data_IF_008137974174
#
_entry.id   IF_008137974174
#
_cell.length_a   1.000
_cell.length_b   1.000
_cell.length_c   1.000
_cell.angle_alpha   90.00
_cell.angle_beta   90.00
_cell.angle_gamma   90.00
#
_symmetry.space_group_name_H-M   'P 1'
#
loop_
_entity.id
_entity.type
_entity.pdbx_description
1 polymer ?
#
# COMPACT_ATOMS: atom_id res chain seq x y z
N UNK A 1 -3.13 3.59 33.75
CA UNK A 1 -4.27 3.06 32.36
C UNK A 1 -3.98 3.55 31.39
N UNK A 2 -3.32 3.03 30.54
CA UNK A 2 -2.34 3.52 29.10
C UNK A 2 -3.81 3.52 27.98
N UNK A 3 -3.63 3.92 26.93
CA UNK A 3 -3.77 3.54 25.86
C UNK A 3 -3.54 2.35 24.61
N UNK A 4 -3.95 1.40 24.68
CA UNK A 4 -3.26 0.33 24.49
C UNK A 4 -3.61 0.52 22.55
N UNK A 5 -5.00 0.96 22.22
CA UNK A 5 -5.20 0.59 20.82
C UNK A 5 -6.06 2.24 20.26
N UNK A 6 -6.08 2.35 19.41
CA UNK A 6 -6.40 3.93 18.95
C UNK A 6 -6.87 3.39 17.31
N UNK A 7 -8.32 3.10 17.28
CA UNK A 7 -8.89 3.06 15.70
C UNK A 7 -9.43 4.23 15.26
N UNK A 8 -9.25 5.11 16.06
CA UNK A 8 -10.50 6.64 15.51
C UNK A 8 -11.76 6.57 15.76
N UNK A 9 -12.83 5.71 15.33
CA UNK A 9 -13.75 5.30 16.01
C UNK A 9 -13.83 3.91 17.48
N UNK A 10 -13.08 4.32 17.66
CA UNK A 10 -12.98 3.24 19.06
C UNK A 10 -11.54 4.06 19.88
N UNK A 11 -11.42 3.97 20.94
CA UNK A 11 -10.23 4.11 22.15
C UNK A 11 -9.86 2.88 22.97
N UNK A 12 -9.18 1.82 23.16
CA UNK A 12 -8.81 0.96 24.52
C UNK A 12 -7.87 1.32 24.92
N UNK A 13 -7.92 1.49 26.33
CA UNK A 13 -6.94 1.81 27.33
C UNK A 13 -6.95 0.57 28.12
N UNK A 14 -5.43 0.08 28.77
CA UNK A 14 -5.07 -1.03 29.06
C UNK A 14 -4.78 -0.68 30.71
N UNK A 15 -5.02 -1.44 32.00
CA UNK A 15 -4.71 -1.64 33.08
C UNK A 15 -4.89 -3.10 33.61
N UNK A 16 -3.42 -3.51 33.36
CA UNK A 16 -3.16 -4.59 33.60
C UNK A 16 -3.60 -6.01 32.75
N UNK A 17 -4.23 -6.67 33.30
CA UNK A 17 -5.10 -7.63 32.13
C UNK A 17 -6.25 -7.17 31.86
N UNK A 18 -6.51 -6.18 32.02
CA UNK A 18 -8.03 -5.43 31.87
C UNK A 18 -7.76 -4.22 30.53
N UNK A 19 -8.74 -4.51 29.61
CA UNK A 19 -8.84 -3.34 28.25
C UNK A 19 -10.31 -3.17 28.67
N UNK A 20 -10.36 -2.02 28.66
CA UNK A 20 -11.55 -1.00 28.21
C UNK A 20 -11.60 -0.58 27.17
N UNK A 21 -12.78 -0.59 26.38
CA UNK A 21 -13.07 -0.06 24.62
C UNK A 21 -14.32 1.58 24.92
N UNK A 22 -13.72 2.19 24.32
CA UNK A 22 -14.95 3.12 24.08
C UNK A 22 -14.92 3.88 22.77
N UNK A 23 -16.44 3.56 22.47
CA UNK A 23 -16.31 3.72 20.55
C UNK A 23 -17.22 4.63 20.51
N UNK A 24 -16.62 5.80 19.73
CA UNK A 24 -17.53 6.85 18.82
C UNK A 24 -18.97 6.51 18.24
N UNK A 25 -20.01 6.79 18.85
CA UNK A 25 -21.41 6.27 18.45
C UNK A 25 -22.17 7.48 17.31
N UNK A 26 -21.72 7.41 16.21
CA UNK A 26 -22.95 7.75 15.28
C UNK A 26 -23.09 7.35 14.44
N UNK A 27 -22.95 5.42 14.08
CA UNK A 27 -23.74 4.83 12.87
C UNK A 27 -23.35 3.34 14.04
N UNK A 28 -23.77 2.87 15.38
CA UNK A 28 -23.12 1.95 15.59
C UNK A 28 -24.25 1.01 15.95
N UNK A 29 -24.75 -0.24 15.50
CA UNK A 29 -25.63 -1.19 16.31
C UNK A 29 -25.10 -1.32 17.92
N UNK A 30 -24.46 -0.69 18.60
CA UNK A 30 -23.97 -0.99 19.77
C UNK A 30 -24.30 -0.30 21.31
N UNK A 31 -25.55 0.78 20.74
CA UNK A 31 -26.30 1.52 21.60
C UNK A 31 -26.53 0.29 23.27
N UNK A 32 -25.75 0.59 24.31
CA UNK A 32 -26.38 -0.52 25.32
C UNK A 32 -25.66 -1.83 25.33
N UNK A 33 -24.55 -1.83 24.46
CA UNK A 33 -23.89 -3.47 24.16
C UNK A 33 -22.77 -3.29 25.75
N UNK A 34 -22.82 -4.57 26.00
CA UNK A 34 -21.57 -4.44 26.85
C UNK A 34 -20.50 -5.47 26.10
N UNK A 35 -19.13 -4.66 25.80
CA UNK A 35 -18.03 -5.59 25.17
C UNK A 35 -17.27 -5.88 25.74
N UNK A 36 -16.65 -7.13 26.28
CA UNK A 36 -15.68 -7.81 26.58
C UNK A 36 -14.30 -8.14 25.49
N UNK A 37 -13.50 -7.85 25.83
CA UNK A 37 -12.15 -7.69 25.06
C UNK A 37 -10.97 -8.97 25.59
N UNK A 38 -10.56 -9.50 25.02
CA UNK A 38 -9.80 -10.52 24.85
C UNK A 38 -8.26 -10.21 24.46
N UNK A 39 -7.31 -11.56 24.55
CA UNK A 39 -5.83 -11.09 24.04
C UNK A 39 -5.55 -11.63 23.13
N UNK A 40 -6.19 -13.19 22.81
CA UNK A 40 -5.88 -14.17 21.20
C UNK A 40 -7.81 -14.62 21.10
N UNK A 41 -7.73 -15.03 19.88
CA UNK A 41 -8.10 -15.64 19.10
C UNK A 41 -9.03 -17.20 20.12
N UNK A 42 -8.09 -17.79 20.72
CA UNK A 42 -8.08 -19.05 21.48
C UNK A 42 -9.03 -18.50 22.56
N UNK A 43 -9.08 -17.25 23.24
CA UNK A 43 -9.75 -16.96 24.40
C UNK A 43 -11.47 -16.57 23.90
N UNK A 44 -11.51 -15.79 23.13
CA UNK A 44 -12.69 -15.72 22.12
C UNK A 44 -13.42 -17.27 22.34
N UNK A 45 -12.84 -18.22 21.47
CA UNK A 45 -13.34 -19.20 21.58
C UNK A 45 -13.75 -20.76 22.39
N UNK A 46 -12.45 -20.32 23.79
CA UNK A 46 -12.76 -21.02 25.00
C UNK A 46 -13.98 -20.22 25.59
N UNK A 47 -14.22 -18.71 25.28
CA UNK A 47 -15.03 -18.57 25.98
C UNK A 47 -16.65 -18.71 25.46
N UNK A 48 -16.68 -18.57 24.09
CA UNK A 48 -17.84 -19.17 23.21
C UNK A 48 -18.08 -20.49 23.41
N UNK A 49 -17.40 -21.70 23.72
CA UNK A 49 -17.72 -22.84 24.22
C UNK A 49 -17.87 -23.28 25.56
N UNK A 50 -17.76 -22.12 26.19
CA UNK A 50 -18.20 -22.04 28.01
C UNK A 50 -19.72 -21.19 27.76
N UNK A 51 -19.67 -20.30 27.22
CA UNK A 51 -20.98 -20.11 27.05
C UNK A 51 -22.30 -19.80 25.77
N UNK A 52 -21.97 -21.34 25.32
CA UNK A 52 -22.56 -21.85 23.82
C UNK A 52 -23.90 -21.08 24.34
N UNK A 53 -24.98 -21.37 25.19
CA UNK A 53 -26.27 -20.86 25.62
C UNK A 53 -26.79 -19.90 25.62
N UNK A 54 -26.02 -18.54 25.43
CA UNK A 54 -26.22 -17.28 25.36
C UNK A 54 -26.05 -16.64 23.75
N UNK A 55 -25.26 -17.54 23.53
CA UNK A 55 -24.62 -16.81 22.33
C UNK A 55 -25.64 -16.91 20.81
N UNK A 56 -25.46 -15.68 20.57
CA UNK A 56 -26.60 -15.48 19.29
C UNK A 56 -26.06 -15.59 18.12
N UNK A 57 -24.70 -15.42 17.70
CA UNK A 57 -23.95 -15.72 16.69
C UNK A 57 -22.91 -16.59 16.89
N UNK A 58 -22.31 -17.49 15.87
CA UNK A 58 -20.95 -17.84 15.73
C UNK A 58 -19.40 -17.00 15.99
N UNK A 59 -18.61 -17.32 16.21
CA UNK A 59 -17.07 -16.16 16.27
C UNK A 59 -17.19 -16.41 14.80
N UNK A 60 -17.00 -15.02 14.39
CA UNK A 60 -16.60 -14.85 12.75
C UNK A 60 -15.79 -13.81 12.89
N UNK A 61 -15.28 -13.42 11.58
CA UNK A 61 -14.09 -12.05 11.22
C UNK A 61 -15.47 -11.17 11.29
N UNK A 62 -15.23 -9.93 11.97
CA UNK A 62 -15.88 -8.33 11.06
C UNK A 62 -14.64 -7.89 10.73
N UNK A 63 -14.64 -7.68 9.44
CA UNK A 63 -13.51 -6.95 8.44
C UNK A 63 -13.51 -5.70 8.28
N UNK A 64 -14.28 -4.93 8.35
CA UNK A 64 -14.87 -3.34 8.85
C UNK A 64 -13.45 -2.87 9.85
N UNK A 65 -13.66 -3.72 10.43
CA UNK A 65 -13.09 -3.07 12.30
C UNK A 65 -11.58 -4.38 12.77
N UNK A 66 -11.46 -5.13 11.87
CA UNK A 66 -10.46 -6.57 11.91
C UNK A 66 -10.75 -7.14 13.08
N UNK A 67 -11.29 -7.25 13.75
CA UNK A 67 -11.88 -7.60 15.26
C UNK A 67 -12.35 -9.19 14.73
N UNK A 68 -12.01 -10.30 15.55
CA UNK A 68 -12.78 -11.87 16.11
C UNK A 68 -13.67 -11.37 16.96
N UNK A 69 -15.03 -11.63 16.47
CA UNK A 69 -15.87 -11.70 17.82
C UNK A 69 -16.89 -12.39 17.62
N UNK A 70 -17.52 -12.68 18.96
CA UNK A 70 -19.28 -13.11 18.73
C UNK A 70 -20.08 -12.21 19.24
N UNK A 71 -21.38 -12.23 19.37
CA UNK A 71 -22.69 -11.86 20.32
C UNK A 71 -23.35 -12.78 20.70
N UNK A 72 -23.65 -12.60 22.25
CA UNK A 72 -24.55 -12.95 22.86
C UNK A 72 -25.83 -11.87 23.91
N UNK A 73 -26.59 -12.79 24.46
CA UNK A 73 -27.59 -11.84 25.71
C UNK A 73 -27.54 -12.64 26.96
N UNK A 74 -27.51 -11.97 27.91
CA UNK A 74 -27.53 -11.66 29.13
C UNK A 74 -28.83 -12.23 29.44
N UNK A 75 -29.16 -13.04 30.64
CA UNK A 75 -30.24 -13.12 31.48
C UNK A 75 -31.50 -11.70 31.42
N UNK A 76 -31.38 -10.74 31.27
CA UNK A 76 -32.03 -9.66 31.40
C UNK A 76 -32.26 -8.83 30.07
N UNK A 77 -31.96 -9.75 28.96
CA UNK A 77 -31.97 -9.21 27.29
C UNK A 77 -30.82 -8.13 26.77
N UNK A 78 -30.10 -8.01 27.90
CA UNK A 78 -29.26 -7.16 27.04
C UNK A 78 -27.81 -7.85 26.18
N UNK A 79 -27.63 -6.89 25.27
CA UNK A 79 -26.72 -7.76 24.41
C UNK A 79 -25.05 -7.65 25.07
N UNK A 80 -24.62 -8.60 24.96
CA UNK A 80 -22.93 -8.73 25.45
C UNK A 80 -22.08 -9.20 23.51
N UNK A 81 -21.26 -8.33 23.58
CA UNK A 81 -20.24 -8.73 22.20
C UNK A 81 -18.67 -9.03 23.03
N UNK A 82 -18.00 -10.14 22.26
CA UNK A 82 -16.91 -10.63 22.69
C UNK A 82 -15.75 -10.63 22.08
N UNK A 83 -15.11 -10.30 21.92
CA UNK A 83 -14.20 -10.04 20.93
C UNK A 83 -12.65 -9.53 20.86
N UNK A 84 -11.74 -9.89 20.11
CA UNK A 84 -10.40 -9.68 19.84
C UNK A 84 -10.06 -9.00 18.35
N UNK A 85 -8.83 -7.86 18.81
CA UNK A 85 -8.39 -6.90 17.89
C UNK A 85 -7.45 -8.24 17.36
N UNK A 86 -7.83 -8.45 16.04
CA UNK A 86 -6.96 -9.36 15.08
C UNK A 86 -5.23 -8.71 14.87
N UNK A 87 -4.46 -9.67 14.80
CA UNK A 87 -2.93 -8.79 14.98
C UNK A 87 -2.66 -8.80 13.37
N UNK A 88 -1.60 -7.82 12.77
CA UNK A 88 -1.57 -8.00 11.11
C UNK A 88 -0.91 -9.40 10.62
N UNK A 89 -1.83 -10.45 9.66
CA UNK A 89 -1.74 -11.48 9.75
C UNK A 89 -2.03 -12.36 10.65
N UNK A 90 -2.81 -12.19 11.59
CA UNK A 90 -3.52 -13.51 12.51
C UNK A 90 -4.73 -13.87 11.73
N UNK A 91 -5.25 -15.19 11.62
CA UNK A 91 -6.23 -15.56 11.24
C UNK A 91 -6.52 -16.49 12.10
N UNK A 92 -8.31 -16.71 12.57
CA UNK A 92 -9.02 -18.14 13.21
C UNK A 92 -8.87 -19.31 12.97
N UNK A 93 -8.25 -19.96 13.85
CA UNK A 93 -8.89 -21.47 12.88
C UNK A 93 -9.86 -21.97 12.28
N UNK A 94 -9.89 -22.24 11.20
CA UNK A 94 -11.38 -22.78 10.79
C UNK A 94 -12.18 -21.30 9.84
N UNK A 95 -11.24 -20.63 9.55
CA UNK A 95 -12.10 -19.10 8.69
C UNK A 95 -12.20 -20.14 7.18
N UNK A 96 -13.12 -19.77 6.78
CA UNK A 96 -12.66 -20.95 5.11
C UNK A 96 -11.42 -20.72 4.90
N UNK A 97 -11.15 -21.60 3.95
CA UNK A 97 -10.02 -21.64 3.28
C UNK A 97 -9.71 -20.36 1.87
N UNK A 98 -9.35 -19.22 1.67
CA UNK A 98 -9.65 -18.24 1.21
C UNK A 98 -9.41 -18.42 -0.11
N UNK A 99 -8.94 -19.81 -0.53
CA UNK A 99 -8.02 -20.20 -1.87
C UNK A 99 -9.05 -20.86 -2.70
N UNK A 100 -9.30 -20.71 -3.31
CA UNK A 100 -10.40 -21.55 -4.33
C UNK A 100 -10.06 -21.99 -5.70
N UNK A 101 -10.22 -22.97 -6.58
CA UNK A 101 -9.47 -23.67 -7.30
C UNK A 101 -10.46 -23.22 -9.13
N UNK A 102 -9.97 -22.27 -9.39
CA UNK A 102 -10.87 -21.31 -10.57
C UNK A 102 -11.43 -22.58 -11.64
N UNK A 103 -10.46 -23.25 -12.29
CA UNK A 103 -10.25 -24.09 -13.15
C UNK A 103 -9.63 -25.61 -12.88
N UNK A 104 -10.59 -26.37 -12.05
CA UNK A 104 -9.87 -27.85 -11.78
C UNK A 104 -9.44 -28.61 -13.03
N UNK A 105 -8.05 -28.62 -13.06
CA UNK A 105 -7.52 -29.78 -13.63
C UNK A 105 -6.21 -30.17 -13.25
N UNK A 106 -6.04 -31.34 -12.43
CA UNK A 106 -4.48 -31.97 -12.34
C UNK A 106 -4.03 -32.03 -13.35
N UNK A 107 -4.02 -32.00 -14.35
CA UNK A 107 -3.01 -32.64 -15.68
C UNK A 107 -2.10 -31.06 -15.59
N UNK A 108 -2.50 -30.07 -15.45
CA UNK A 108 -1.82 -28.85 -15.66
C UNK A 108 -0.83 -28.32 -14.47
N UNK A 109 0.70 -27.86 -14.42
CA UNK A 109 0.83 -26.93 -13.52
C UNK A 109 0.12 -26.06 -12.44
N UNK A 110 0.12 -26.32 -11.24
CA UNK A 110 -0.47 -25.45 -10.32
C UNK A 110 0.19 -23.86 -10.14
N UNK A 111 -0.91 -23.15 -10.44
CA UNK A 111 -0.37 -21.71 -9.63
C UNK A 111 -1.14 -20.77 -8.72
N UNK A 112 -0.29 -20.12 -8.01
CA UNK A 112 -1.09 -19.97 -6.58
C UNK A 112 -0.94 -18.46 -7.30
N UNK A 113 -2.62 -17.83 -6.88
CA UNK A 113 -2.91 -16.14 -7.39
C UNK A 113 -3.35 -15.56 -5.31
N UNK A 114 -2.16 -14.74 -4.70
CA UNK A 114 -2.09 -14.40 -3.60
C UNK A 114 -3.25 -13.56 -3.82
N UNK A 115 -4.18 -12.74 -4.90
CA UNK A 115 -5.37 -12.26 -4.91
C UNK A 115 -5.61 -11.77 -6.42
N UNK A 116 -7.29 -11.87 -6.52
CA UNK A 116 -7.78 -12.02 -8.00
C UNK A 116 -7.07 -10.49 -8.44
N UNK A 117 -6.86 -10.99 -10.00
CA UNK A 117 -6.47 -9.91 -10.56
C UNK A 117 -7.33 -9.64 -11.82
N UNK A 118 -7.37 -8.58 -12.59
CA UNK A 118 -8.17 -8.40 -13.94
C UNK A 118 -8.32 -9.84 -14.61
N UNK A 119 -9.34 -9.72 -14.84
CA UNK A 119 -10.22 -11.28 -15.97
C UNK A 119 -9.07 -12.01 -17.09
N UNK A 120 -8.88 -10.86 -17.50
CA UNK A 120 -7.85 -10.96 -18.92
C UNK A 120 -6.46 -11.52 -18.54
N UNK A 121 -6.34 -11.73 -17.21
CA UNK A 121 -4.98 -12.12 -16.84
C UNK A 121 -5.31 -13.95 -16.19
N UNK A 122 -6.44 -13.56 -15.74
CA UNK A 122 -6.93 -15.14 -14.56
C UNK A 122 -7.37 -16.43 -16.15
N UNK A 123 -7.59 -15.63 -17.46
CA UNK A 123 -8.27 -16.56 -18.31
C UNK A 123 -7.08 -17.01 -19.30
N UNK A 124 -5.29 -15.86 -19.51
CA UNK A 124 -4.54 -16.64 -19.85
C UNK A 124 -3.64 -17.59 -19.16
N UNK A 125 -3.87 -17.28 -17.40
CA UNK A 125 -3.36 -17.95 -16.55
C UNK A 125 -3.95 -19.98 -16.71
N UNK A 126 -5.37 -19.56 -17.09
CA UNK A 126 -6.32 -21.05 -16.81
C UNK A 126 -6.14 -21.49 -17.96
N UNK A 127 -5.49 -21.60 -19.03
CA UNK A 127 -5.61 -22.10 -19.92
C UNK A 127 -4.19 -23.17 -19.95
N UNK A 128 -3.13 -22.68 -19.15
CA UNK A 128 -2.07 -23.23 -19.13
C UNK A 128 -1.67 -24.01 -17.15
N UNK A 129 -2.44 -23.09 -16.12
CA UNK A 129 -2.15 -23.48 -15.21
C UNK A 129 -3.72 -23.95 -14.10
N UNK A 130 -3.45 -25.14 -13.51
CA UNK A 130 -4.64 -24.86 -12.58
C UNK A 130 -4.91 -24.13 -11.70
N UNK A 131 -5.18 -23.12 -11.68
CA UNK A 131 -5.22 -21.57 -10.42
C UNK A 131 -6.04 -21.95 -9.41
N UNK A 132 -5.05 -21.38 -8.16
CA UNK A 132 -5.38 -21.87 -6.96
C UNK A 132 -5.25 -20.19 -6.93
N UNK A 133 -6.38 -19.15 -6.48
CA UNK A 133 -6.50 -17.96 -5.94
C UNK A 133 -7.22 -17.71 -4.75
N UNK A 134 -6.46 -16.60 -4.03
CA UNK A 134 -7.19 -16.19 -3.47
C UNK A 134 -8.17 -15.46 -3.45
N UNK A 135 -9.78 -16.32 -3.59
CA UNK A 135 -10.82 -15.08 -3.08
C UNK A 135 -11.85 -13.95 -2.42
N UNK A 136 -11.36 -13.89 -1.28
CA UNK A 136 -11.31 -13.24 0.12
C UNK A 136 -10.99 -12.13 -0.39
N UNK A 137 -11.79 -10.91 0.38
CA UNK A 137 -11.70 -9.54 0.28
C UNK A 137 -10.22 -8.94 0.66
N UNK A 138 -9.42 -10.31 2.04
CA UNK A 138 -7.96 -9.54 2.23
C UNK A 138 -6.96 -10.49 1.85
N UNK A 139 -5.97 -10.17 1.89
CA UNK A 139 -4.36 -11.26 2.12
C UNK A 139 -4.69 -12.46 2.39
N UNK A 140 -3.69 -13.09 2.13
CA UNK A 140 -3.42 -14.38 2.62
C UNK A 140 -2.72 -14.01 4.23
N UNK A 141 -3.24 -14.88 5.13
CA UNK A 141 -2.34 -14.89 7.02
C UNK A 141 -0.84 -15.45 6.26
N UNK A 142 0.52 -14.80 6.99
CA UNK A 142 1.50 -15.82 6.73
C UNK A 142 0.97 -17.66 6.39
N UNK A 143 1.01 -17.81 7.44
CA UNK A 143 0.63 -19.12 7.55
C UNK A 143 -0.43 -19.92 6.68
N UNK A 144 -1.42 -19.18 6.01
CA UNK A 144 -2.30 -19.36 4.72
C UNK A 144 -1.47 -19.63 3.32
N UNK A 145 -0.03 -18.60 3.52
CA UNK A 145 0.37 -18.38 2.56
C UNK A 145 1.34 -19.36 2.25
N UNK A 146 2.33 -19.74 3.62
CA UNK A 146 3.07 -20.82 3.71
C UNK A 146 2.35 -22.16 3.24
N UNK A 147 0.89 -22.57 3.50
CA UNK A 147 0.77 -23.65 3.49
C UNK A 147 -0.05 -23.97 1.96
N UNK A 148 -0.36 -22.56 1.43
CA UNK A 148 -0.71 -23.15 -0.09
C UNK A 148 0.14 -23.18 -1.03
N UNK A 149 1.71 -22.43 -0.75
CA UNK A 149 2.50 -22.46 -1.82
C UNK A 149 3.23 -23.31 -1.94
N UNK A 150 3.45 -24.83 -1.33
CA UNK A 150 3.98 -26.15 -0.72
C UNK A 150 3.78 -26.97 -1.96
N UNK A 151 2.88 -27.02 -2.72
CA UNK A 151 2.61 -27.93 -4.38
C UNK A 151 2.41 -27.17 -5.16
N UNK A 152 2.78 -25.92 -5.20
CA UNK A 152 2.71 -25.12 -5.98
C UNK A 152 4.23 -24.98 -7.50
N UNK A 153 3.77 -24.53 -8.44
CA UNK A 153 4.73 -24.54 -9.57
C UNK A 153 5.07 -23.25 -9.96
N UNK A 154 4.29 -22.22 -9.54
CA UNK A 154 4.39 -20.41 -9.87
C UNK A 154 3.57 -20.42 -9.03
N UNK A 155 4.16 -19.00 -8.32
CA UNK A 155 3.40 -18.13 -7.64
C UNK A 155 3.59 -16.51 -8.51
N UNK A 156 1.98 -16.11 -8.02
CA UNK A 156 1.44 -14.56 -8.43
C UNK A 156 1.11 -13.62 -7.83
N UNK A 157 2.20 -12.96 -7.15
CA UNK A 157 1.91 -12.37 -5.93
C UNK A 157 1.95 -10.58 -5.92
N UNK A 158 1.42 -9.77 -5.10
CA UNK A 158 1.30 -8.40 -4.85
C UNK A 158 2.94 -7.88 -4.23
N UNK A 159 2.72 -6.92 -4.22
CA UNK A 159 4.04 -6.07 -3.48
C UNK A 159 3.78 -5.99 -1.74
N UNK A 160 2.43 -6.81 -1.46
CA UNK A 160 2.41 -6.67 0.07
C UNK A 160 2.56 -8.04 0.38
N UNK A 161 2.99 -8.88 -0.15
CA UNK A 161 3.42 -10.15 -0.12
C UNK A 161 5.05 -10.35 0.09
N UNK A 162 5.25 -11.02 1.69
CA UNK A 162 6.21 -11.01 1.61
C UNK A 162 6.83 -12.56 1.14
N UNK A 163 7.92 -12.29 0.40
CA UNK A 163 8.48 -13.70 -0.02
C UNK A 163 9.80 -13.83 -0.02
N UNK A 164 10.20 -14.27 1.27
CA UNK A 164 11.57 -14.49 1.88
C UNK A 164 11.90 -15.90 1.72
N UNK A 165 13.35 -15.95 1.86
CA UNK A 165 13.76 -17.38 2.03
C UNK A 165 12.79 -18.60 2.62
N UNK A 166 12.31 -18.46 3.63
CA UNK A 166 11.44 -19.35 4.42
C UNK A 166 9.85 -19.84 3.88
N UNK A 167 9.39 -18.70 2.80
CA UNK A 167 8.57 -19.16 1.95
C UNK A 167 8.85 -20.14 0.62
N UNK A 168 9.83 -19.79 0.19
CA UNK A 168 10.79 -20.53 -0.97
C UNK A 168 11.30 -22.06 -0.45
N UNK A 169 11.22 -22.05 0.31
CA UNK A 169 11.79 -23.39 1.62
C UNK A 169 10.73 -24.10 1.64
N UNK A 170 9.23 -23.41 1.82
CA UNK A 170 8.08 -24.52 1.61
C UNK A 170 7.55 -24.72 0.38
N UNK A 171 7.94 -24.15 -0.75
CA UNK A 171 7.12 -23.99 -2.05
C UNK A 171 8.51 -25.06 -3.17
N UNK A 172 8.73 -26.06 -2.61
CA UNK A 172 9.47 -26.94 -3.35
C UNK A 172 9.77 -27.43 -4.52
N UNK A 173 8.27 -27.13 -5.41
CA UNK A 173 8.08 -27.30 -6.60
C UNK A 173 8.29 -25.86 -7.35
N UNK A 174 8.00 -24.61 -6.68
CA UNK A 174 8.12 -23.46 -6.90
C UNK A 174 9.14 -23.47 -8.30
N UNK A 175 8.81 -22.75 -9.30
CA UNK A 175 9.96 -22.63 -10.33
C UNK A 175 10.02 -20.49 -10.88
N UNK A 176 8.65 -20.27 -10.43
CA UNK A 176 8.74 -18.74 -10.45
C UNK A 176 7.75 -18.49 -10.20
N UNK A 177 8.33 -16.86 -9.44
CA UNK A 177 7.85 -15.49 -8.38
C UNK A 177 7.00 -14.36 -9.14
N UNK A 178 6.15 -14.36 -9.88
CA UNK A 178 5.85 -13.59 -10.92
C UNK A 178 5.22 -12.23 -10.43
N UNK A 179 5.84 -10.99 -9.95
CA UNK A 179 5.13 -10.19 -9.08
C UNK A 179 4.57 -8.97 -10.17
N UNK A 180 3.07 -9.10 -9.40
CA UNK A 180 2.41 -7.96 -9.66
C UNK A 180 2.34 -6.45 -9.65
N UNK A 181 3.72 -5.80 -9.56
CA UNK A 181 4.26 -4.55 -9.33
C UNK A 181 5.62 -4.53 -9.56
N UNK A 182 5.96 -3.24 -10.38
CA UNK A 182 7.29 -3.08 -10.43
C UNK A 182 8.28 -2.76 -9.77
N UNK A 183 8.21 -2.53 -8.63
CA UNK A 183 8.86 -2.99 -7.49
C UNK A 183 9.32 -4.49 -6.59
N UNK A 184 10.26 -4.78 -6.20
CA UNK A 184 10.31 -5.79 -5.86
C UNK A 184 10.57 -6.04 -4.51
N UNK A 185 11.33 -5.18 -3.61
CA UNK A 185 11.46 -5.19 -2.48
C UNK A 185 10.52 -6.07 -1.84
N UNK A 186 9.56 -6.82 -1.58
CA UNK A 186 8.80 -7.77 -1.12
C UNK A 186 9.37 -9.23 -1.20
N UNK A 187 10.78 -9.24 -2.06
CA UNK A 187 10.97 -10.61 -2.72
C UNK A 187 12.47 -10.68 -2.28
N UNK A 188 13.00 -11.53 -1.70
CA UNK A 188 14.40 -12.30 -1.57
C UNK A 188 15.17 -12.56 -2.82
N UNK A 189 16.08 -11.96 -3.45
CA UNK A 189 16.52 -12.25 -4.97
C UNK A 189 17.49 -13.21 -4.40
N UNK A 190 18.16 -12.90 -3.26
CA UNK A 190 19.23 -13.90 -3.20
C UNK A 190 18.96 -15.37 -2.80
N UNK A 191 17.79 -14.96 -2.23
CA UNK A 191 16.86 -16.57 -1.81
C UNK A 191 16.23 -17.36 -2.72
N UNK A 192 15.79 -16.81 -3.64
CA UNK A 192 15.36 -17.15 -4.75
C UNK A 192 16.52 -17.84 -6.02
N UNK A 193 17.69 -16.76 -6.36
CA UNK A 193 18.87 -17.44 -6.86
C UNK A 193 19.34 -18.82 -6.73
N UNK A 194 19.25 -18.90 -5.11
CA UNK A 194 19.80 -19.50 -4.46
C UNK A 194 19.47 -21.14 -4.72
N UNK A 195 17.59 -21.37 -4.95
CA UNK A 195 16.82 -22.18 -5.05
C UNK A 195 16.23 -22.25 -6.76
N UNK A 196 17.09 -21.69 -7.30
CA UNK A 196 16.86 -21.25 -9.22
C UNK A 196 15.38 -21.50 -8.98
N UNK A 197 14.95 -20.44 -8.77
CA UNK A 197 13.58 -19.45 -8.60
C UNK A 197 13.98 -18.35 -9.72
N UNK A 198 13.25 -18.37 -10.82
CA UNK A 198 13.27 -17.24 -11.63
C UNK A 198 11.83 -15.94 -10.72
N UNK A 199 12.72 -14.87 -11.10
CA UNK A 199 11.73 -13.59 -9.92
C UNK A 199 11.66 -12.69 -11.22
N UNK A 200 9.72 -12.43 -11.96
CA UNK A 200 9.56 -11.50 -12.92
C UNK A 200 9.05 -10.50 -12.29
N UNK A 201 8.60 -9.77 -12.82
CA UNK A 201 7.70 -8.12 -12.64
C UNK A 201 6.91 -7.43 -13.69
N UNK A 202 6.96 -6.34 -13.32
CA UNK A 202 5.66 -5.69 -14.64
C UNK A 202 6.25 -4.24 -15.12
N UNK A 203 7.50 -3.87 -15.84
CA UNK A 203 8.11 -3.23 -16.08
C UNK A 203 7.40 -2.27 -17.16
N UNK A 204 7.63 -1.02 -17.48
CA UNK A 204 6.93 -0.14 -18.38
C UNK A 204 5.71 -0.19 -18.58
N UNK A 205 4.40 -0.72 -18.11
CA UNK A 205 3.34 -0.93 -18.79
C UNK A 205 2.15 0.33 -17.49
N UNK A 206 2.90 0.33 -16.23
CA UNK A 206 2.89 1.39 -15.58
C UNK A 206 3.28 2.73 -15.53
N UNK A 207 4.11 2.91 -16.19
CA UNK A 207 4.84 4.24 -16.08
C UNK A 207 3.94 5.51 -16.45
N UNK A 208 3.04 5.61 -17.29
CA UNK A 208 2.66 6.68 -17.41
C UNK A 208 1.10 7.20 -16.56
N UNK A 209 0.52 5.81 -15.93
CA UNK A 209 0.12 6.29 -14.69
C UNK A 209 0.37 6.30 -13.71
N UNK A 210 1.70 6.12 -13.16
CA UNK A 210 2.24 6.67 -12.11
C UNK A 210 2.76 8.15 -11.98
N UNK A 211 3.11 8.27 -13.59
CA UNK A 211 3.30 9.63 -14.07
C UNK A 211 2.13 10.45 -13.43
N UNK A 212 0.75 10.04 -14.18
CA UNK A 212 -0.22 11.08 -13.76
C UNK A 212 -0.77 11.22 -12.58
N UNK A 213 -0.60 10.31 -11.69
CA UNK A 213 -0.89 10.24 -10.45
C UNK A 213 0.71 10.79 -9.54
N UNK A 214 1.39 11.06 -9.83
CA UNK A 214 2.27 11.97 -9.53
C UNK A 214 2.15 13.78 -9.91
N UNK A 215 1.76 13.75 -11.20
CA UNK A 215 1.50 15.49 -11.64
C UNK A 215 -0.22 15.34 -10.78
N UNK A 216 -1.04 14.56 -10.31
CA UNK A 216 -2.18 14.91 -9.87
C UNK A 216 -1.94 15.44 -8.52
N UNK A 217 -0.93 14.84 -7.77
CA UNK A 217 -0.52 15.13 -6.36
C UNK A 217 0.11 16.35 -6.49
N UNK A 218 0.99 16.88 -7.46
CA UNK A 218 1.63 17.51 -7.92
C UNK A 218 0.79 19.09 -7.96
N UNK A 219 -0.23 18.91 -8.38
CA UNK A 219 -1.42 19.77 -8.82
C UNK A 219 -2.30 20.30 -7.10
N UNK A 220 -2.58 19.24 -6.72
CA UNK A 220 -3.45 19.15 -5.32
C UNK A 220 -2.42 19.52 -4.68
N UNK A 221 -1.64 19.05 -4.03
CA UNK A 221 -0.93 19.93 -3.43
C UNK A 221 -0.21 21.45 -3.66
N UNK A 222 0.26 21.63 -4.59
CA UNK A 222 0.02 23.09 -4.81
C UNK A 222 -0.68 24.14 -4.84
N UNK A 223 -1.56 23.59 -5.26
CA UNK A 223 -3.07 24.80 -5.05
C UNK A 223 -4.02 24.11 -4.63
N UNK A 224 -3.74 22.93 -3.34
CA UNK A 224 -4.71 23.29 -1.74
C UNK A 224 -6.47 22.15 -2.58
N UNK A 225 -6.23 22.05 -3.25
CA UNK A 225 -6.99 21.57 -4.11
C UNK A 225 -8.35 20.71 -2.96
N UNK A 226 -7.97 19.34 -2.48
CA UNK A 226 -8.71 18.83 -1.79
C UNK A 226 -9.13 20.14 -0.10
N UNK A 227 -8.15 20.52 0.04
CA UNK A 227 -9.21 21.78 1.35
C UNK A 227 -10.22 22.71 0.72
N UNK A 228 -9.88 23.22 -0.52
CA UNK A 228 -10.82 24.18 -1.49
C UNK A 228 -11.84 23.61 -1.29
N UNK A 229 -12.05 21.94 -1.84
CA UNK A 229 -13.22 21.31 -2.16
C UNK A 229 -14.32 20.71 -1.42
N UNK A 230 -13.50 20.41 -0.05
CA UNK A 230 -13.97 20.44 1.51
C UNK A 230 -14.53 21.53 1.78
N UNK A 231 -13.60 22.91 1.85
CA UNK A 231 -14.70 24.25 2.07
C UNK A 231 -15.68 24.30 1.84
N UNK A 232 -15.85 24.10 0.00
CA UNK A 232 -17.27 24.29 -0.75
C UNK A 232 -17.92 23.05 -0.09
N UNK A 233 -18.13 21.79 0.08
CA UNK A 233 -18.89 21.05 0.18
C UNK A 233 -19.00 21.58 1.79
N UNK A 234 -18.84 22.21 2.41
CA UNK A 234 -19.34 22.43 3.97
C UNK A 234 -20.03 23.67 4.13
N UNK A 235 -20.47 24.20 2.72
CA UNK A 235 -20.78 25.24 2.59
C UNK A 235 -20.77 26.32 2.98
N UNK A 236 -19.06 26.62 3.24
CA UNK A 236 -18.50 27.57 4.25
C UNK A 236 -18.19 28.94 3.03
N UNK A 237 -18.72 28.55 1.24
CA UNK A 237 -18.20 29.26 0.40
C UNK A 237 -19.32 30.39 0.15
N UNK A 238 -18.72 31.70 0.60
CA UNK A 238 -19.96 32.88 0.53
C UNK A 238 -19.94 33.68 -0.82
N UNK A 239 -18.89 33.53 -1.07
CA UNK A 239 -18.18 34.16 -2.65
C UNK A 239 -16.50 34.55 -2.92
N UNK A 240 -16.00 34.54 -4.13
CA UNK A 240 -15.02 34.92 -4.23
C UNK A 240 -14.36 35.60 -3.43
N UNK A 241 -13.20 35.64 -2.54
CA UNK A 241 -12.33 36.48 -1.99
C UNK A 241 -10.57 36.53 -2.41
N UNK A 242 -9.88 37.64 -2.50
CA UNK A 242 -8.21 37.73 -3.07
C UNK A 242 -7.52 36.51 -2.27
N UNK A 243 -7.71 36.01 -0.93
CA UNK A 243 -7.03 35.57 -0.27
C UNK A 243 -7.40 34.14 0.25
N UNK A 244 -8.48 33.53 -0.68
CA UNK A 244 -9.40 32.54 -0.34
C UNK A 244 -8.46 31.51 -0.87
N UNK A 245 -7.78 30.30 -0.02
CA UNK A 245 -6.86 28.64 -1.06
C UNK A 245 -5.88 29.81 -1.43
N UNK A 246 -4.78 30.49 -0.94
CA UNK A 246 -4.13 30.79 -1.88
C UNK A 246 -2.96 29.50 -2.11
N UNK A 247 -2.32 29.05 -3.21
CA UNK A 247 -1.26 27.97 -3.37
C UNK A 247 -0.36 28.56 -4.38
N UNK A 248 0.46 27.55 -4.41
CA UNK A 248 1.83 27.58 -5.16
C UNK A 248 1.31 27.81 -6.75
N UNK A 249 2.22 28.20 -7.57
CA UNK A 249 2.09 28.40 -9.09
C UNK A 249 2.76 26.79 -9.11
N UNK A 250 2.64 26.29 -10.36
CA UNK A 250 3.08 25.13 -10.86
C UNK A 250 4.09 25.65 -12.00
N UNK A 251 3.46 26.21 -12.89
CA UNK A 251 4.12 26.53 -14.49
C UNK A 251 4.68 27.49 -14.33
N UNK A 252 6.37 27.51 -14.71
CA UNK A 252 7.28 28.08 -14.84
C UNK A 252 7.97 27.76 -13.29
N UNK A 253 7.93 26.96 -12.58
CA UNK A 253 8.71 26.62 -11.09
C UNK A 253 10.11 25.63 -11.59
N UNK A 254 10.70 25.14 -10.77
CA UNK A 254 11.82 24.44 -10.60
C UNK A 254 11.29 22.94 -10.28
N UNK A 255 10.70 22.05 -11.58
CA UNK A 255 10.57 20.49 -10.86
C UNK A 255 12.17 19.78 -10.43
N UNK A 256 12.26 19.48 -9.35
CA UNK A 256 13.29 18.58 -8.86
C UNK A 256 13.00 16.94 -9.16
N UNK A 257 13.49 16.44 -9.73
CA UNK A 257 13.46 14.75 -9.49
C UNK A 257 14.53 13.96 -8.98
N UNK A 258 14.27 13.24 -7.98
CA UNK A 258 15.14 12.27 -7.24
C UNK A 258 14.81 10.60 -8.19
N UNK A 259 15.59 10.31 -8.80
CA UNK A 259 15.34 9.07 -9.64
C UNK A 259 14.87 9.35 -11.43
N UNK A 260 15.48 9.33 -11.96
CA UNK A 260 15.41 9.37 -13.26
C UNK A 260 14.93 8.40 -14.25
N UNK A 261 14.23 7.53 -13.57
CA UNK A 261 14.17 5.82 -14.33
C UNK A 261 12.91 6.41 -15.37
N UNK A 262 12.30 5.77 -15.92
CA UNK A 262 11.39 5.31 -16.67
C UNK A 262 9.66 6.37 -16.15
N UNK A 263 9.89 6.24 -14.81
CA UNK A 263 8.64 7.16 -14.75
C UNK A 263 9.02 8.53 -14.12
N UNK A 264 10.20 8.77 -13.66
CA UNK A 264 10.93 9.79 -13.43
C UNK A 264 10.82 10.78 -14.90
N UNK A 265 11.06 9.82 -16.06
CA UNK A 265 11.67 10.39 -17.18
C UNK A 265 9.83 10.95 -17.75
N UNK A 266 9.02 10.15 -17.78
CA UNK A 266 7.74 9.87 -17.85
C UNK A 266 6.65 11.80 -17.44
N UNK A 267 7.27 11.87 -15.73
CA UNK A 267 6.96 13.03 -14.99
C UNK A 267 7.66 14.44 -15.64
N UNK A 268 8.59 14.08 -16.01
CA UNK A 268 9.92 15.24 -16.43
C UNK A 268 9.03 15.91 -17.83
N UNK A 269 9.02 14.73 -18.55
CA UNK A 269 8.24 14.89 -19.78
C UNK A 269 7.04 16.08 -19.79
N UNK A 270 6.40 15.77 -18.76
CA UNK A 270 4.89 16.50 -19.03
C UNK A 270 5.14 17.74 -17.88
N UNK A 271 6.39 17.58 -17.58
CA UNK A 271 6.88 19.34 -16.98
C UNK A 271 6.97 20.58 -17.80
N UNK A 272 7.36 20.14 -18.74
CA UNK A 272 8.00 20.90 -20.34
C UNK A 272 6.47 21.44 -20.84
N UNK A 273 5.50 20.99 -20.59
CA UNK A 273 3.96 21.24 -20.85
C UNK A 273 3.61 23.08 -20.09
N UNK A 274 4.36 22.76 -18.97
CA UNK A 274 4.24 23.57 -17.70
C UNK A 274 5.10 24.75 -18.05
N UNK A 275 6.10 24.70 -18.69
CA UNK A 275 7.20 25.81 -18.85
C UNK A 275 8.50 25.70 -17.48
N UNK A 276 8.43 25.11 -17.26
CA UNK A 276 9.10 24.22 -15.66
C UNK A 276 10.35 24.19 -16.28
N UNK A 277 11.16 24.61 -15.52
CA UNK A 277 12.54 23.84 -15.46
C UNK A 277 12.92 22.28 -15.04
N UNK A 278 13.83 21.83 -15.70
CA UNK A 278 13.96 20.25 -15.01
C UNK A 278 15.53 20.51 -14.44
N UNK A 279 15.07 19.68 -13.38
CA UNK A 279 16.68 19.76 -12.09
C UNK A 279 16.44 18.25 -12.06
N UNK A 280 17.36 17.35 -12.03
CA UNK A 280 17.20 15.90 -11.45
C UNK A 280 18.83 15.22 -11.15
N UNK A 281 18.45 14.37 -10.14
CA UNK A 281 19.49 13.49 -9.29
C UNK A 281 19.65 11.97 -9.83
N UNK A 282 20.59 11.38 -10.30
CA UNK A 282 20.42 9.92 -10.31
C UNK A 282 21.65 9.58 -10.22
N UNK A 283 22.52 8.33 -10.52
CA UNK A 283 23.06 7.42 -10.11
C UNK A 283 24.11 7.79 -11.56
N UNK A 284 23.43 7.65 -12.70
CA UNK A 284 24.32 8.21 -14.64
C UNK A 284 23.46 9.45 -15.15
N UNK A 285 24.20 10.04 -15.62
CA UNK A 285 23.42 10.69 -16.84
C UNK A 285 22.44 9.83 -17.74
N UNK A 286 21.31 10.83 -18.01
CA UNK A 286 20.30 10.07 -19.14
C UNK A 286 20.13 10.95 -20.48
N UNK A 287 19.99 10.22 -21.21
CA UNK A 287 19.67 10.87 -22.72
C UNK A 287 17.73 11.28 -22.67
N UNK A 288 17.80 12.44 -23.11
CA UNK A 288 16.02 13.02 -22.75
C UNK A 288 16.03 13.89 -24.35
N UNK A 289 14.53 13.78 -24.65
CA UNK A 289 14.27 14.17 -26.16
C UNK A 289 14.04 15.96 -25.85
N UNK A 290 13.84 16.52 -23.88
CA UNK A 290 13.87 17.44 -23.47
C UNK A 290 14.99 17.92 -22.76
N UNK A 291 14.80 19.25 -22.38
CA UNK A 291 15.80 20.04 -21.56
C UNK A 291 16.07 19.77 -20.22
N UNK A 292 16.87 18.78 -19.49
CA UNK A 292 16.96 19.09 -17.93
C UNK A 292 18.37 18.75 -17.45
N UNK A 293 18.67 18.57 -16.36
CA UNK A 293 20.03 19.17 -15.93
C UNK A 293 20.05 18.52 -14.69
N UNK A 294 21.18 17.26 -15.35
CA UNK A 294 22.14 16.72 -14.19
C UNK A 294 22.76 17.22 -12.74
N UNK A 295 22.43 17.11 -11.43
CA UNK A 295 22.72 18.35 -10.36
C UNK A 295 23.11 17.47 -9.34
N UNK A 296 23.92 17.91 -8.45
CA UNK A 296 24.22 16.94 -7.33
C UNK A 296 22.51 17.39 -6.22
N UNK A 297 22.91 15.93 -5.23
CA UNK A 297 21.84 15.99 -4.52
C UNK A 297 21.65 17.33 -3.11
N UNK A 298 22.73 17.68 -3.26
CA UNK A 298 22.36 19.48 -2.63
C UNK A 298 21.94 20.48 -3.31
N UNK A 299 21.98 20.62 -4.59
CA UNK A 299 21.34 21.06 -5.23
C UNK A 299 19.83 21.05 -5.72
N UNK A 300 20.11 20.23 -5.98
CA UNK A 300 18.49 19.19 -6.53
C UNK A 300 17.42 19.69 -5.48
N UNK A 301 17.87 19.63 -3.84
CA UNK A 301 16.98 19.25 -2.29
C UNK A 301 17.21 21.50 -2.63
N UNK A 302 17.78 22.64 -2.39
CA UNK A 302 17.43 23.74 -2.72
C UNK A 302 16.80 24.63 -3.64
N UNK A 303 17.37 23.80 -4.55
CA UNK A 303 16.95 24.54 -6.11
C UNK A 303 14.94 23.97 -6.67
N UNK A 304 14.56 23.33 -6.26
CA UNK A 304 13.63 22.45 -6.34
C UNK A 304 12.03 23.15 -5.73
N UNK A 305 11.53 23.80 -6.20
CA UNK A 305 10.17 24.18 -5.51
C UNK A 305 9.25 23.14 -5.58
N UNK A 306 9.49 21.84 -6.30
CA UNK A 306 8.61 20.93 -6.36
C UNK A 306 9.55 19.29 -6.17
N UNK A 307 9.62 19.00 -5.41
CA UNK A 307 10.70 17.50 -5.54
C UNK A 307 9.57 16.38 -5.65
N UNK A 308 9.84 15.57 -6.39
CA UNK A 308 9.24 14.84 -6.90
C UNK A 308 10.11 13.24 -6.90
N UNK A 309 9.85 11.98 -6.09
CA UNK A 309 10.57 10.95 -5.95
C UNK A 309 10.17 9.78 -6.50
N UNK A 310 11.31 9.44 -7.39
CA UNK A 310 10.69 7.95 -8.14
C UNK A 310 11.94 7.11 -7.57
N UNK A 311 12.91 7.30 -7.16
CA UNK A 311 14.23 6.25 -7.03
C UNK A 311 13.35 4.95 -6.38
N UNK A 312 13.91 3.66 -6.46
CA UNK A 312 13.71 2.76 -5.95
C UNK A 312 14.30 2.90 -4.49
N UNK A 313 13.38 1.89 -3.78
CA UNK A 313 13.70 1.88 -2.12
C UNK A 313 14.85 0.72 -1.93
N UNK A 314 16.03 1.35 -1.66
CA UNK A 314 17.68 0.62 -1.42
C UNK A 314 17.86 0.64 0.08
N UNK A 315 19.49 0.05 0.57
CA UNK A 315 19.55 0.50 1.85
C UNK A 315 19.91 1.98 1.87
N UNK A 316 20.45 2.47 0.11
CA UNK A 316 20.97 4.14 0.29
C UNK A 316 19.71 4.85 0.19
N UNK A 317 18.92 4.50 -0.24
CA UNK A 317 17.74 5.92 -0.37
C UNK A 317 16.59 5.31 0.99
N UNK A 318 16.78 4.54 1.67
CA UNK A 318 15.94 4.67 3.12
C UNK A 318 16.16 5.55 3.87
N UNK A 319 14.78 6.02 4.17
CA UNK A 319 15.86 7.01 4.98
C UNK A 319 15.84 8.30 4.55
N UNK A 320 15.97 8.57 2.97
CA UNK A 320 16.97 9.28 2.09
C UNK A 320 16.42 11.03 2.56
N UNK A 321 15.15 11.11 2.75
CA UNK A 321 14.87 12.76 2.95
C UNK A 321 14.37 12.76 4.54
N UNK A 322 15.47 13.02 4.93
CA UNK A 322 15.26 13.29 6.12
C UNK A 322 15.40 14.63 6.98
N UNK A 323 15.19 14.90 7.93
CA UNK A 323 15.18 16.42 8.61
C UNK A 323 15.86 17.25 7.97
N UNK A 324 17.06 17.19 8.28
CA UNK A 324 18.56 17.74 7.21
C UNK A 324 18.03 18.28 6.06
N UNK A 325 17.54 17.42 5.15
CA UNK A 325 17.22 17.28 3.93
C UNK A 325 15.99 18.18 3.81
N UNK A 326 15.17 17.84 4.37
CA UNK A 326 13.58 18.67 4.51
C UNK A 326 14.20 20.11 4.72
N UNK A 327 14.73 20.50 5.73
CA UNK A 327 15.47 21.91 5.71
C UNK A 327 16.33 22.42 5.29
N UNK A 328 16.73 21.85 3.74
CA UNK A 328 17.34 22.53 2.81
C UNK A 328 16.62 22.97 1.74
N UNK A 329 15.16 22.80 1.86
CA UNK A 329 14.16 22.82 0.76
C UNK A 329 13.76 24.14 0.93
N UNK A 330 12.89 24.81 -0.35
CA UNK A 330 12.74 26.10 0.21
C UNK A 330 11.28 25.98 0.94
N UNK A 331 11.13 26.83 1.24
CA UNK A 331 9.62 27.33 2.29
C UNK A 331 8.57 27.08 1.61
N UNK A 332 8.44 27.06 0.19
CA UNK A 332 7.43 27.10 -0.37
C UNK A 332 7.83 26.05 -1.18
N UNK A 333 8.48 25.16 -1.39
CA UNK A 333 8.74 23.67 -1.82
C UNK A 333 7.66 22.71 -1.69
N UNK A 334 6.92 21.89 -2.70
CA UNK A 334 5.94 20.55 -2.21
C UNK A 334 7.03 19.66 -2.63
N UNK A 335 6.66 18.41 -1.83
CA UNK A 335 7.19 16.89 -1.55
C UNK A 335 6.01 16.25 -2.00
N UNK A 336 7.03 15.67 -3.46
CA UNK A 336 6.04 14.34 -4.02
C UNK A 336 6.62 12.96 -3.88
N UNK A 337 5.69 12.24 -3.50
CA UNK A 337 6.27 10.83 -3.16
C UNK A 337 5.23 9.99 -3.75
N UNK A 338 5.56 9.09 -5.18
CA UNK A 338 4.83 8.17 -5.46
C UNK A 338 6.12 6.60 -5.55
N UNK A 339 7.11 6.67 -4.82
CA UNK A 339 7.97 5.40 -5.13
C UNK A 339 7.60 4.59 -3.98
N UNK A 340 8.28 5.00 -3.07
CA UNK A 340 8.08 4.27 -1.70
C UNK A 340 8.12 5.12 -0.47
N UNK A 341 7.00 5.18 0.36
CA UNK A 341 6.82 5.52 1.91
C UNK A 341 8.49 5.95 2.81
N UNK A 342 9.25 4.70 2.66
CA UNK A 342 10.10 4.61 3.65
C UNK A 342 11.53 5.63 3.16
N UNK A 343 11.13 6.20 1.79
CA UNK A 343 12.56 7.10 0.89
C UNK A 343 12.67 8.14 2.28
N UNK A 344 11.16 8.49 2.71
CA UNK A 344 11.55 9.57 3.58
C UNK A 344 11.22 9.29 5.62
N UNK A 345 11.65 10.34 5.88
CA UNK A 345 11.49 9.94 7.24
C UNK A 345 10.31 10.19 7.64
N UNK A 346 9.27 9.52 7.75
CA UNK A 346 7.78 10.32 8.01
C UNK A 346 7.94 11.20 9.13
N UNK A 347 8.35 11.18 10.26
CA UNK A 347 8.40 11.66 11.42
C UNK A 347 9.05 13.15 11.07
N UNK A 348 10.20 13.29 10.76
CA UNK A 348 11.21 14.27 10.10
C UNK A 348 9.52 15.23 9.23
N UNK A 349 9.09 14.19 8.38
CA UNK A 349 8.18 14.90 7.15
C UNK A 349 7.28 15.74 7.94
N UNK A 350 6.59 15.11 8.96
CA UNK A 350 5.41 15.29 9.56
C UNK A 350 5.85 16.42 10.32
N UNK A 351 7.07 16.77 10.93
CA UNK A 351 7.54 17.72 11.85
C UNK A 351 7.93 19.01 11.03
N UNK A 352 8.20 19.04 10.13
CA UNK A 352 8.67 19.85 8.47
C UNK A 352 7.30 20.62 8.39
N UNK A 353 6.32 20.01 8.12
CA UNK A 353 5.02 20.02 7.65
C UNK A 353 4.18 21.16 8.50
N UNK A 354 4.18 20.41 10.10
CA UNK A 354 4.07 21.28 10.92
C UNK A 354 4.36 22.46 11.45
N UNK A 355 5.52 22.77 11.08
CA UNK A 355 6.47 24.13 11.45
C UNK A 355 6.59 24.64 10.22
N UNK A 356 6.33 24.64 9.09
CA UNK A 356 6.30 25.43 7.71
C UNK A 356 7.54 25.37 7.39
N UNK A 357 8.28 24.52 7.50
CA UNK A 357 9.66 24.13 6.76
C UNK A 357 9.17 24.09 5.58
N UNK A 358 8.57 23.78 5.17
CA UNK A 358 7.78 22.93 3.49
C UNK A 358 6.55 23.66 3.69
N UNK A 359 6.00 23.58 2.40
CA UNK A 359 4.56 24.60 2.15
C UNK A 359 3.59 23.53 2.16
N UNK A 360 3.93 22.07 1.44
CA UNK A 360 2.75 21.17 1.27
C UNK A 360 3.43 19.32 1.30
N UNK A 361 2.65 18.09 1.37
CA UNK A 361 3.13 17.11 0.59
C UNK A 361 2.19 16.46 -0.36
N UNK A 362 2.61 15.85 -0.79
CA UNK A 362 2.02 15.30 -2.07
C UNK A 362 2.24 13.29 -2.12
N UNK A 363 1.31 12.11 -1.47
CA UNK A 363 2.16 11.09 -0.62
C UNK A 363 0.84 10.09 -1.54
N UNK A 364 1.24 8.74 -2.43
CA UNK A 364 0.76 8.32 -2.57
C UNK A 364 1.28 6.99 -1.61
N UNK A 365 2.15 6.86 -1.20
CA UNK A 365 2.98 5.75 0.01
C UNK A 365 3.65 6.35 0.81
N UNK A 366 3.41 5.63 1.89
CA UNK A 366 3.36 5.44 3.47
C UNK A 366 4.54 4.21 3.83
N UNK A 367 5.07 4.91 4.97
CA UNK A 367 6.44 3.95 5.57
C UNK A 367 5.97 2.80 6.08
N UNK A 368 4.88 2.70 6.79
CA UNK A 368 3.80 1.27 6.95
C UNK A 368 2.62 1.05 6.66
N UNK A 369 2.42 1.15 5.30
CA UNK A 369 1.77 0.86 4.75
C UNK A 369 0.58 -0.60 5.27
N UNK A 370 -0.42 -0.49 5.72
CA UNK A 370 -1.44 0.54 5.33
C UNK A 370 -1.82 1.57 6.77
N UNK A 371 -0.95 1.37 7.48
CA UNK A 371 -0.74 2.23 8.67
C UNK A 371 -0.35 3.49 8.71
N UNK A 372 -0.90 5.04 9.09
CA UNK A 372 -0.80 6.20 8.79
C UNK A 372 -0.72 6.71 9.97
N UNK A 373 -0.09 7.40 10.29
CA UNK A 373 0.07 8.16 11.92
C UNK A 373 -1.05 9.32 12.09
N UNK A 374 -1.91 9.12 12.95
CA UNK A 374 -2.90 10.23 12.74
C UNK A 374 -2.54 11.61 13.04
N UNK A 375 -1.44 11.72 13.34
CA UNK A 375 -0.49 13.08 12.79
C UNK A 375 -0.68 13.42 11.76
N UNK A 376 0.06 13.04 10.87
CA UNK A 376 0.04 13.23 9.31
C UNK A 376 -1.78 13.00 8.87
N UNK A 377 -2.21 12.19 9.28
CA UNK A 377 -3.84 12.42 9.10
C UNK A 377 -4.66 13.84 9.35
N UNK A 378 -4.05 14.24 10.51
CA UNK A 378 -4.92 16.03 11.10
C UNK A 378 -4.06 17.00 9.79
N UNK A 379 -2.98 16.44 9.01
CA UNK A 379 -2.23 17.98 8.24
C UNK A 379 -3.35 18.24 7.29
N UNK A 380 -3.70 19.16 7.25
CA UNK A 380 -4.46 20.12 6.01
C UNK A 380 -3.84 20.40 4.87
N UNK A 381 -1.97 20.65 5.00
CA UNK A 381 -1.38 20.82 3.90
C UNK A 381 -0.70 19.62 3.62
N UNK A 382 -1.21 18.16 3.30
CA UNK A 382 -0.54 17.09 3.03
C UNK A 382 -1.76 16.55 2.09
N UNK A 383 -1.33 16.38 0.89
CA UNK A 383 -2.67 15.49 -0.30
C UNK A 383 -2.22 13.68 0.00
N UNK A 384 -3.27 13.24 0.16
CA UNK A 384 -2.95 11.47 0.45
C UNK A 384 -4.08 10.57 -0.45
N UNK A 385 -3.27 9.65 -0.93
CA UNK A 385 -3.81 8.45 -1.62
C UNK A 385 -3.46 7.22 -1.46
N UNK A 386 -4.07 6.42 -1.65
CA UNK A 386 -3.87 4.46 -0.93
C UNK A 386 -3.15 4.07 -1.64
N UNK A 387 -1.95 4.20 -2.25
CA UNK A 387 -1.06 3.28 -3.14
C UNK A 387 -1.71 3.01 -4.55
N UNK A 388 -2.27 4.58 -5.83
CA UNK A 388 -3.22 4.08 -6.67
C UNK A 388 -2.39 4.66 -7.70
N UNK A 389 -0.99 4.83 -8.08
CA UNK A 389 0.08 4.40 -9.04
C UNK A 389 -0.22 4.04 -10.29
N UNK A 390 -0.50 3.17 -10.01
CA UNK A 390 -1.09 2.00 -11.45
C UNK A 390 -2.31 1.91 -10.99
N UNK A 391 -3.34 2.32 -10.56
CA UNK A 391 -4.87 2.02 -10.74
C UNK A 391 -5.55 2.72 -11.74
N UNK A 392 -4.86 2.49 -12.57
CA UNK A 392 -6.34 2.48 -14.31
C UNK A 392 -6.22 1.11 -14.38
N UNK A 393 -7.88 0.85 -14.82
CA UNK A 393 -8.32 -0.13 -15.70
C UNK A 393 -7.05 -0.36 -16.69
N UNK A 394 -7.33 0.09 -17.69
CA UNK A 394 -5.78 -0.76 -18.58
C UNK A 394 -4.81 -0.97 -18.35
N UNK A 395 -4.14 0.14 -16.96
CA UNK A 395 -2.29 -0.66 -16.93
C UNK A 395 -2.44 -1.48 -15.64
N UNK A 396 -3.86 -1.52 -15.02
CA UNK A 396 -3.76 -3.29 -14.12
C UNK A 396 -3.96 -4.10 -14.98
N UNK A 397 -4.69 -4.00 -15.91
CA UNK A 397 -5.13 -5.38 -16.84
C UNK A 397 -3.59 -5.86 -17.79
N UNK A 398 -2.73 -4.90 -18.34
CA UNK A 398 -1.39 -5.09 -19.00
C UNK A 398 -0.69 -5.34 -17.61
N UNK A 399 -0.92 -5.14 -16.73
CA UNK A 399 -0.02 -5.49 -15.68
C UNK A 399 -0.26 -7.38 -15.02
N UNK A 400 -1.48 -7.25 -15.46
CA UNK A 400 -1.67 -8.84 -15.00
C UNK A 400 -1.53 -9.60 -16.29
N UNK A 401 -1.62 -9.12 -17.57
CA UNK A 401 -1.02 -10.28 -18.67
C UNK A 401 0.34 -9.88 -18.63
N UNK A 402 0.88 -9.17 -18.31
CA UNK A 402 2.76 -9.15 -18.47
C UNK A 402 2.55 -10.47 -16.94
N UNK A 403 2.55 -9.93 -15.99
CA UNK A 403 3.12 -10.88 -14.92
C UNK A 403 2.11 -12.83 -15.15
N UNK A 404 1.26 -12.94 -15.61
CA UNK A 404 0.72 -13.87 -16.62
C UNK A 404 1.76 -14.61 -17.72
N UNK A 405 2.02 -13.82 -18.23
CA UNK A 405 3.00 -14.32 -19.81
C UNK A 405 4.42 -14.58 -18.96
N UNK A 406 4.94 -14.12 -17.97
CA UNK A 406 5.80 -14.28 -17.32
C UNK A 406 6.25 -15.53 -16.78
N UNK A 407 5.01 -15.76 -15.96
CA UNK A 407 4.66 -16.86 -15.47
C UNK A 407 4.63 -18.39 -16.12
N UNK A 408 4.05 -18.45 -17.43
CA UNK A 408 3.58 -18.84 -18.55
C UNK A 408 5.04 -19.52 -19.01
N UNK A 409 5.53 -18.58 -19.35
CA UNK A 409 6.99 -18.50 -20.10
C UNK A 409 7.75 -19.77 -19.45
N UNK A 410 8.46 -19.52 -17.90
CA UNK A 410 8.82 -20.01 -17.00
C UNK A 410 8.66 -21.55 -17.17
N UNK A 411 6.92 -22.01 -16.62
CA UNK A 411 6.63 -22.64 -16.53
C UNK A 411 6.76 -23.93 -18.19
N UNK A 412 7.19 -23.45 -19.42
CA UNK A 412 7.03 -24.06 -20.75
C UNK A 412 8.67 -23.44 -21.03
N UNK A 413 9.26 -23.37 -20.34
CA UNK A 413 10.89 -22.86 -20.03
C UNK A 413 11.35 -22.75 -21.44
N UNK A 414 10.70 -21.51 -21.53
CA UNK A 414 10.65 -20.34 -22.58
C UNK A 414 11.04 -19.23 -21.36
N UNK A 415 11.79 -18.07 -22.53
CA UNK A 415 12.55 -16.52 -21.44
C UNK A 415 11.08 -15.51 -21.56
N UNK A 416 11.21 -15.48 -20.03
CA UNK A 416 9.90 -14.70 -19.65
C UNK A 416 9.97 -13.13 -19.99
N UNK A 417 9.13 -12.28 -20.58
CA UNK A 417 9.10 -10.97 -21.20
C UNK A 417 9.89 -9.93 -19.59
N UNK A 418 9.86 -10.02 -18.74
CA UNK A 418 10.21 -9.07 -17.85
C UNK A 418 10.84 -9.92 -16.90
N UNK A 419 12.07 -10.64 -16.85
CA UNK A 419 12.59 -11.18 -16.17
C UNK A 419 13.73 -10.21 -15.14
N UNK A 420 13.89 -10.62 -13.57
CA UNK A 420 14.68 -9.69 -13.04
C UNK A 420 15.70 -10.82 -12.86
N UNK A 421 15.55 -11.79 -12.37
CA UNK A 421 16.47 -13.08 -12.23
C UNK A 421 16.45 -14.00 -12.51
#
# INVERSE_FOLDING_TARGET
MNLWLDQGSCLIFEKGNLKLGFCNSDEAETAGTITFLYDSIKEVDAVYQTFEEISTTKPKVNPDYNIYHFWGKDPEGRSLEFQYFLKPGECPEGAENPIEILNPDESKPKLLLTRLIPQNAIDLLSEVFEVHANTAERGLSREELLGAVADKDALLCLLSDKINAELMDKGKKLKVVSNYAVGYNNIDLDAAKERNIAVCNTPGVLTESTADIAWSLVMAAARRIPESEIFLRQGKFTGWEPMLYLGQDVHGQTLGILGMGRIGQAVARRATGFGMRIIYHSRTPKELDFEAELVDFETLLKESDILSLHSPLTPETDGLIGAKELAMMKKSAVLINTARGQIVDEEAMIAALKNGEIFSAGLDVFAQEPFIPDELMQLENVVMLPHIGSASFKTRSDMGELAAKNAIAIVQGEEPPARVI
#
